data_IF_037895812754
#
_entry.id   IF_037895812754
#
_cell.length_a   1.000
_cell.length_b   1.000
_cell.length_c   1.000
_cell.angle_alpha   90.00
_cell.angle_beta   90.00
_cell.angle_gamma   90.00
#
_symmetry.space_group_name_H-M   'P 1'
#
loop_
_entity.id
_entity.type
_entity.pdbx_description
1 polymer ?
#
# COMPACT_ATOMS: atom_id res chain seq x y z
N UNK A 1 4.36 -32.09 13.13
CA UNK A 1 5.39 -31.10 13.07
C UNK A 1 5.50 -30.09 14.38
N UNK A 2 7.07 -29.77 14.97
CA UNK A 2 7.09 -29.16 15.29
C UNK A 2 6.73 -27.47 15.64
N UNK A 3 6.47 -26.82 15.95
CA UNK A 3 6.28 -24.88 15.76
C UNK A 3 7.16 -24.48 16.34
N UNK A 4 8.33 -24.02 15.04
CA UNK A 4 9.59 -22.81 15.57
C UNK A 4 9.39 -22.64 17.11
N UNK A 5 9.96 -22.46 18.09
CA UNK A 5 10.39 -22.10 19.28
C UNK A 5 11.15 -20.88 19.21
N UNK A 6 11.64 -19.67 18.67
CA UNK A 6 11.99 -18.88 19.12
C UNK A 6 11.69 -17.56 19.47
N UNK A 7 12.88 -17.11 19.94
CA UNK A 7 12.89 -15.81 20.57
C UNK A 7 12.95 -14.60 19.82
N UNK A 8 12.07 -13.16 19.98
CA UNK A 8 13.05 -12.05 18.69
C UNK A 8 13.10 -11.23 19.86
N UNK A 9 13.75 -10.42 19.62
CA UNK A 9 14.36 -9.36 20.84
C UNK A 9 14.99 -8.25 19.95
N UNK A 10 14.69 -6.98 20.24
CA UNK A 10 14.73 -5.74 19.38
C UNK A 10 15.59 -5.48 20.56
N UNK A 11 16.31 -4.70 20.29
CA UNK A 11 17.54 -3.55 20.66
C UNK A 11 17.23 -2.12 19.49
N UNK A 12 16.87 -1.14 20.15
CA UNK A 12 16.48 0.03 19.41
C UNK A 12 18.30 0.91 19.47
N UNK A 13 18.75 0.96 18.51
CA UNK A 13 19.95 1.82 18.39
C UNK A 13 19.91 3.31 17.97
N UNK A 14 19.27 3.35 17.42
CA UNK A 14 18.52 4.63 16.80
C UNK A 14 17.53 5.27 16.92
N UNK A 15 16.42 5.84 16.75
CA UNK A 15 15.48 6.47 16.25
C UNK A 15 14.59 5.56 15.15
N UNK A 16 15.58 5.97 13.80
CA UNK A 16 14.96 5.12 12.92
C UNK A 16 16.31 3.68 12.41
N UNK A 17 16.90 3.12 13.71
CA UNK A 17 17.62 1.72 13.36
C UNK A 17 17.51 0.76 14.71
N UNK A 18 17.34 -0.55 14.01
CA UNK A 18 16.96 -1.24 15.47
C UNK A 18 17.64 -2.41 14.66
N UNK A 19 18.68 -3.37 16.01
CA UNK A 19 19.01 -4.65 15.94
C UNK A 19 17.54 -5.71 16.28
N UNK A 20 17.60 -6.91 15.68
CA UNK A 20 16.48 -7.77 16.07
C UNK A 20 17.71 -9.24 16.14
N UNK A 21 17.66 -9.71 17.40
CA UNK A 21 18.16 -10.99 17.68
C UNK A 21 16.90 -12.21 17.36
N UNK A 22 17.14 -13.06 16.47
CA UNK A 22 16.05 -14.02 16.60
C UNK A 22 17.26 -15.60 17.26
N UNK A 23 16.73 -16.46 18.63
CA UNK A 23 17.41 -17.47 18.75
C UNK A 23 16.51 -18.04 20.02
N UNK A 24 16.79 -19.37 19.57
CA UNK A 24 17.93 -20.68 18.97
C UNK A 24 16.80 -20.30 17.58
N UNK A 25 17.48 -20.90 16.95
CA UNK A 25 17.01 -21.48 15.49
C UNK A 25 17.63 -22.69 15.16
N UNK A 26 17.26 -23.37 14.37
CA UNK A 26 17.56 -24.63 14.09
C UNK A 26 18.80 -24.29 13.13
N UNK A 27 19.77 -25.19 13.03
CA UNK A 27 21.28 -25.27 11.87
C UNK A 27 20.68 -24.86 10.57
N UNK A 28 21.36 -23.55 9.45
CA UNK A 28 20.64 -23.11 8.55
C UNK A 28 19.80 -22.50 8.27
N UNK A 29 18.50 -22.20 9.71
CA UNK A 29 17.61 -21.29 8.97
C UNK A 29 18.09 -20.00 9.52
N UNK A 30 19.52 -19.94 10.26
CA UNK A 30 19.77 -18.29 10.32
C UNK A 30 20.03 -17.84 8.83
N UNK A 31 20.71 -18.27 7.99
CA UNK A 31 20.65 -17.60 7.03
C UNK A 31 19.58 -17.54 6.00
N UNK A 32 18.77 -18.72 5.80
CA UNK A 32 17.15 -18.88 5.62
C UNK A 32 16.64 -17.61 5.77
N UNK A 33 16.42 -17.49 6.80
CA UNK A 33 15.31 -16.59 7.20
C UNK A 33 16.32 -15.08 6.95
N UNK A 34 17.88 -14.71 7.53
CA UNK A 34 18.49 -13.85 7.36
C UNK A 34 18.02 -13.00 5.58
N UNK A 35 18.29 -14.07 5.13
CA UNK A 35 17.97 -13.85 3.48
C UNK A 35 16.98 -13.43 3.15
N UNK A 36 16.01 -14.29 3.41
CA UNK A 36 14.39 -13.93 2.94
C UNK A 36 14.25 -12.39 3.53
N UNK A 37 14.12 -12.00 4.56
CA UNK A 37 14.01 -11.06 5.34
C UNK A 37 14.54 -9.74 4.84
N UNK A 38 16.32 -9.88 4.97
CA UNK A 38 16.77 -8.96 3.99
C UNK A 38 15.52 -8.54 2.18
N UNK A 39 15.57 -9.91 1.67
CA UNK A 39 15.17 -9.15 0.27
C UNK A 39 14.07 -8.92 0.62
N UNK A 40 13.03 -9.16 1.33
CA UNK A 40 11.68 -8.57 1.41
C UNK A 40 11.56 -7.47 1.73
N UNK A 41 12.42 -6.74 2.98
CA UNK A 41 12.66 -5.64 3.40
C UNK A 41 13.04 -4.53 2.46
N UNK A 42 13.88 -4.82 1.58
CA UNK A 42 14.43 -3.60 0.60
C UNK A 42 13.69 -3.30 -0.67
N UNK A 43 12.52 -4.65 -0.91
CA UNK A 43 11.81 -4.52 -2.49
C UNK A 43 10.28 -4.65 -2.18
N UNK A 44 9.79 -4.93 -0.89
CA UNK A 44 8.40 -5.01 -0.60
C UNK A 44 7.58 -4.44 -0.21
N UNK A 45 7.90 -3.55 1.00
CA UNK A 45 7.73 -2.61 1.46
C UNK A 45 6.88 -1.45 0.81
N UNK A 46 5.83 -1.11 0.79
CA UNK A 46 5.25 0.10 0.28
C UNK A 46 5.54 1.59 1.28
N UNK A 47 6.23 2.42 -0.50
CA UNK A 47 6.21 3.77 0.17
C UNK A 47 5.62 4.60 -0.82
N UNK A 48 6.41 6.21 -0.46
CA UNK A 48 6.07 7.07 -0.87
C UNK A 48 6.87 7.78 -1.50
N UNK A 49 7.04 8.24 -2.92
CA UNK A 49 8.21 9.09 -3.22
C UNK A 49 7.84 10.11 -4.49
N UNK A 50 8.43 11.27 -5.03
CA UNK A 50 8.05 12.23 -5.81
C UNK A 50 8.09 11.29 -7.30
N UNK A 51 7.44 11.63 -8.07
CA UNK A 51 7.31 10.99 -9.85
C UNK A 51 7.39 11.75 -10.55
N UNK A 52 7.06 12.69 -10.28
CA UNK A 52 7.10 13.82 -11.14
C UNK A 52 7.11 15.40 -10.48
N UNK A 53 7.60 16.06 -10.95
CA UNK A 53 7.79 17.72 -10.50
C UNK A 53 7.63 18.44 -11.40
N UNK A 54 6.84 19.85 -11.39
CA UNK A 54 6.59 20.66 -11.86
C UNK A 54 6.53 22.17 -11.78
N UNK A 55 7.99 22.85 -12.06
CA UNK A 55 8.42 24.04 -11.72
C UNK A 55 8.02 25.27 -12.37
N UNK A 56 7.44 26.26 -12.01
CA UNK A 56 7.10 27.37 -13.00
C UNK A 56 8.25 28.04 -13.66
N UNK A 57 7.92 28.40 -14.87
CA UNK A 57 9.06 28.83 -15.84
C UNK A 57 10.19 27.72 -16.48
N UNK A 58 10.61 26.48 -15.92
CA UNK A 58 11.22 25.77 -16.63
C UNK A 58 10.90 24.87 -17.14
N UNK A 59 11.23 24.18 -18.44
CA UNK A 59 10.70 23.37 -19.34
C UNK A 59 11.64 21.99 -19.18
N UNK A 60 12.34 22.05 -18.68
CA UNK A 60 13.60 20.47 -18.78
C UNK A 60 14.16 20.49 -17.84
N UNK A 61 14.72 19.43 -17.18
CA UNK A 61 15.21 18.98 -16.02
C UNK A 61 17.48 19.36 -16.63
N UNK A 62 17.44 20.35 -17.39
CA UNK A 62 18.88 20.59 -17.63
C UNK A 62 18.76 22.19 -17.67
N UNK A 63 17.67 23.12 -17.39
CA UNK A 63 17.49 24.36 -17.01
C UNK A 63 17.53 25.18 -15.64
N UNK A 64 17.73 26.29 -15.27
CA UNK A 64 17.56 26.94 -13.67
C UNK A 64 16.67 27.29 -13.90
N UNK A 65 16.82 27.69 -12.14
CA UNK A 65 15.00 28.79 -11.93
C UNK A 65 15.72 29.78 -11.95
N UNK A 66 15.27 30.76 -12.63
CA UNK A 66 15.28 31.73 -12.19
C UNK A 66 15.29 32.76 -10.67
N UNK A 67 16.85 33.00 -10.17
CA UNK A 67 16.77 33.68 -8.47
C UNK A 67 16.93 32.57 -7.65
N UNK A 68 17.34 31.51 -7.97
CA UNK A 68 17.50 30.35 -7.05
C UNK A 68 19.09 29.43 -7.68
N UNK A 69 19.26 29.50 -6.24
CA UNK A 69 21.12 29.43 -6.31
C UNK A 69 21.74 27.61 -7.19
N UNK A 70 20.59 26.54 -6.92
CA UNK A 70 20.94 25.34 -7.39
C UNK A 70 20.02 25.34 -8.86
N UNK A 71 20.40 24.79 -9.37
CA UNK A 71 19.77 24.05 -10.58
C UNK A 71 18.86 23.06 -10.93
N UNK A 72 18.41 22.83 -12.00
CA UNK A 72 16.99 21.64 -11.75
C UNK A 72 17.16 20.63 -11.30
N UNK A 73 19.09 19.70 -11.75
CA UNK A 73 18.83 18.62 -10.94
C UNK A 73 19.48 18.71 -10.26
N UNK A 74 20.11 19.98 -9.45
CA UNK A 74 20.29 19.79 -7.45
C UNK A 74 19.40 19.64 -7.25
N UNK A 75 17.89 20.63 -7.38
CA UNK A 75 16.84 20.94 -7.13
C UNK A 75 16.13 19.03 -7.27
N UNK A 76 16.22 18.49 -7.88
CA UNK A 76 15.30 17.00 -8.04
C UNK A 76 16.21 16.32 -6.98
N UNK A 77 17.45 16.63 -6.95
CA UNK A 77 18.66 14.88 -6.27
C UNK A 77 18.22 16.06 -4.56
N UNK A 78 18.13 17.11 -4.19
CA UNK A 78 17.15 17.38 -3.01
C UNK A 78 15.96 16.83 -2.86
N UNK A 79 14.99 16.98 -3.73
CA UNK A 79 13.44 16.52 -3.51
C UNK A 79 13.64 15.42 -3.29
N UNK A 80 14.12 14.70 -3.89
CA UNK A 80 14.12 13.14 -3.81
C UNK A 80 14.94 12.66 -2.20
N UNK A 81 15.36 13.55 -1.65
CA UNK A 81 16.17 13.58 0.03
C UNK A 81 14.49 13.47 0.91
N UNK A 82 13.67 14.14 0.27
CA UNK A 82 12.47 14.00 1.27
C UNK A 82 11.49 13.08 1.27
N UNK A 83 11.17 12.36 2.86
CA UNK A 83 10.77 11.17 2.89
C UNK A 83 8.94 11.83 3.44
N UNK A 84 8.26 10.64 2.26
CA UNK A 84 7.02 10.98 2.12
C UNK A 84 6.15 9.98 2.71
N UNK A 85 5.11 10.15 3.35
CA UNK A 85 4.23 9.26 3.52
C UNK A 85 2.56 9.72 3.20
N UNK A 86 2.42 8.97 3.01
CA UNK A 86 0.77 8.82 2.20
C UNK A 86 -0.52 8.37 3.42
N UNK A 87 -1.31 8.98 3.65
CA UNK A 87 -2.27 8.42 4.72
C UNK A 87 -3.85 8.08 3.82
N UNK A 88 -4.35 7.53 4.76
CA UNK A 88 -5.71 7.12 4.39
C UNK A 88 -5.94 6.42 2.97
N UNK A 89 -4.78 5.46 2.92
CA UNK A 89 -5.34 5.16 1.84
C UNK A 89 -5.31 5.34 0.16
N UNK A 90 -4.78 6.73 0.33
CA UNK A 90 -4.53 7.10 -1.12
C UNK A 90 -3.28 6.89 -1.79
N UNK A 91 -2.92 6.45 -3.26
CA UNK A 91 -2.37 6.53 -4.26
C UNK A 91 -1.38 7.67 -4.63
N UNK A 92 -2.09 8.60 -4.63
CA UNK A 92 -1.48 9.60 -5.04
C UNK A 92 -1.51 11.06 -4.47
N UNK A 93 -0.58 11.65 -4.34
CA UNK A 93 -1.55 13.26 -3.48
C UNK A 93 -0.18 14.25 -4.53
N UNK A 94 -0.99 15.40 -4.38
CA UNK A 94 0.22 16.80 -4.82
C UNK A 94 0.39 17.48 -4.29
N UNK A 95 1.23 18.03 -3.64
CA UNK A 95 2.07 19.04 -2.89
C UNK A 95 2.84 20.20 -3.85
N UNK A 96 2.54 21.50 -2.99
CA UNK A 96 2.80 22.91 -3.73
C UNK A 96 3.67 23.75 -2.90
N UNK A 97 4.55 24.31 -3.42
CA UNK A 97 5.43 25.24 -2.86
C UNK A 97 5.12 26.52 -3.37
N UNK A 98 5.35 27.76 -2.66
CA UNK A 98 5.28 28.82 -3.22
C UNK A 98 6.08 30.04 -2.40
N UNK A 99 7.20 30.34 -2.39
CA UNK A 99 8.16 30.94 -1.52
C UNK A 99 8.95 32.08 -2.56
N UNK A 100 8.42 33.22 -1.78
CA UNK A 100 9.53 34.48 -2.36
C UNK A 100 10.78 34.48 -1.76
N UNK A 101 11.78 35.53 -2.76
CA UNK A 101 13.45 35.32 -1.92
C UNK A 101 13.13 36.41 -1.05
N UNK A 102 14.85 37.05 -0.47
CA UNK A 102 15.52 35.64 -0.13
C UNK A 102 15.25 35.21 1.01
N UNK A 103 15.54 33.40 0.99
CA UNK A 103 15.01 32.63 1.53
C UNK A 103 16.00 30.84 1.28
N UNK A 104 16.15 30.37 2.75
CA UNK A 104 16.47 28.94 2.26
C UNK A 104 15.23 27.89 2.38
N UNK A 105 15.16 27.22 1.49
CA UNK A 105 13.82 26.43 1.61
C UNK A 105 14.18 24.94 2.09
N UNK A 106 12.97 24.75 2.67
CA UNK A 106 13.36 23.30 3.47
C UNK A 106 12.00 23.07 3.45
N UNK A 107 12.05 21.46 4.05
CA UNK A 107 10.56 20.58 3.90
C UNK A 107 9.26 21.06 4.48
N UNK A 108 9.77 21.94 5.69
CA UNK A 108 8.32 22.69 6.41
C UNK A 108 7.90 23.63 5.35
N UNK A 109 8.51 24.13 4.44
CA UNK A 109 7.83 25.20 3.52
C UNK A 109 6.73 24.64 2.46
N UNK A 110 6.54 23.11 2.31
CA UNK A 110 5.45 23.03 1.31
C UNK A 110 4.54 23.18 1.82
N UNK A 111 2.92 23.25 1.12
CA UNK A 111 2.13 22.81 1.63
C UNK A 111 1.59 21.73 1.08
N UNK A 112 1.07 20.91 2.64
CA UNK A 112 0.70 19.65 2.42
C UNK A 112 -0.54 19.68 2.73
N UNK A 113 -1.74 18.33 1.46
CA UNK A 113 -3.01 18.20 1.45
C UNK A 113 -2.75 17.40 2.96
N UNK A 114 -4.09 16.99 3.37
CA UNK A 114 -4.46 16.28 4.64
C UNK A 114 -3.55 14.96 4.57
N UNK A 115 -3.93 14.26 3.34
CA UNK A 115 -3.43 12.66 2.88
C UNK A 115 -1.84 12.88 3.13
N UNK A 116 -1.00 13.98 3.05
CA UNK A 116 0.54 13.49 2.72
C UNK A 116 1.26 14.43 3.80
N UNK A 117 1.91 13.44 4.25
CA UNK A 117 3.25 13.91 5.39
C UNK A 117 4.43 14.09 5.04
N UNK A 118 5.36 14.88 5.11
CA UNK A 118 6.91 14.87 5.39
C UNK A 118 6.94 15.18 6.37
N UNK A 119 8.24 13.56 6.87
CA UNK A 119 8.30 13.62 7.76
C UNK A 119 10.19 14.67 8.25
N UNK A 120 10.78 14.34 7.49
CA UNK A 120 12.22 15.35 7.63
C UNK A 120 12.20 16.84 7.24
N UNK A 121 11.36 17.60 7.58
CA UNK A 121 11.03 18.79 7.70
C UNK A 121 12.18 19.61 7.28
N UNK A 122 13.01 19.63 8.27
CA UNK A 122 13.96 20.21 8.38
C UNK A 122 15.27 20.04 6.96
N UNK A 123 14.72 19.44 6.04
CA UNK A 123 15.71 18.38 4.95
C UNK A 123 15.83 19.57 3.82
N UNK A 124 16.92 20.21 3.24
CA UNK A 124 17.41 21.42 2.58
C UNK A 124 16.81 20.97 1.01
N UNK A 125 16.12 22.08 0.79
CA UNK A 125 15.89 21.94 -0.76
C UNK A 125 16.58 22.84 -1.79
N UNK A 126 16.44 24.11 -1.43
CA UNK A 126 16.83 25.34 -2.21
C UNK A 126 17.31 27.14 -1.49
N UNK A 127 18.19 27.39 -2.11
CA UNK A 127 17.96 29.03 -1.95
C UNK A 127 17.71 30.05 -2.75
N UNK A 128 17.16 30.84 -2.19
CA UNK A 128 16.56 31.92 -3.41
C UNK A 128 17.69 32.97 -2.75
N UNK A 129 18.18 33.42 -3.68
CA UNK A 129 18.95 34.74 -3.70
C UNK A 129 18.69 36.48 -3.65
N UNK A 130 17.28 36.20 -4.81
CA UNK A 130 16.86 37.98 -5.41
C UNK A 130 15.57 37.93 -4.41
N UNK A 131 15.45 38.85 -3.77
CA UNK A 131 14.27 39.80 -3.43
C UNK A 131 12.97 39.20 -4.25
N UNK A 132 13.38 39.81 -5.91
CA UNK A 132 11.70 39.56 -6.86
C UNK A 132 11.91 38.22 -7.22
N UNK A 133 12.78 37.26 -6.60
CA UNK A 133 12.77 35.91 -7.17
C UNK A 133 11.27 35.48 -6.92
N UNK A 134 10.18 34.44 -7.22
CA UNK A 134 9.28 33.26 -6.82
C UNK A 134 9.84 32.20 -7.25
N UNK A 135 10.17 30.86 -6.13
CA UNK A 135 9.89 29.47 -6.33
C UNK A 135 8.82 29.15 -6.17
N UNK A 136 8.28 28.24 -7.85
CA UNK A 136 6.28 27.84 -7.27
C UNK A 136 7.15 26.35 -8.10
N UNK A 137 6.59 25.50 -7.03
CA UNK A 137 6.86 23.94 -7.51
C UNK A 137 5.11 23.42 -7.26
N UNK A 138 5.06 22.14 -7.95
CA UNK A 138 3.90 21.52 -7.88
C UNK A 138 4.98 19.86 -7.89
N UNK A 139 4.78 19.11 -6.97
CA UNK A 139 5.24 17.77 -6.68
C UNK A 139 3.94 16.83 -6.81
N UNK A 140 4.26 15.48 -7.76
CA UNK A 140 3.42 14.59 -7.34
C UNK A 140 4.24 13.54 -6.55
N UNK A 141 3.34 12.95 -5.28
CA UNK A 141 4.03 12.33 -4.66
C UNK A 141 2.92 10.82 -4.92
N UNK A 142 3.63 9.66 -5.12
CA UNK A 142 2.89 8.76 -5.60
C UNK A 142 3.20 7.47 -4.67
N UNK A 143 2.24 6.30 -4.18
CA UNK A 143 2.53 5.08 -3.21
C UNK A 143 3.21 4.08 -4.49
N UNK A 144 4.15 3.49 -3.75
CA UNK A 144 4.83 2.43 -5.12
C UNK A 144 5.81 1.03 -4.01
N UNK A 145 6.28 0.56 -4.69
CA UNK A 145 7.30 -0.49 -4.13
C UNK A 145 8.66 -0.41 -4.94
N UNK A 146 9.53 -0.64 -3.99
CA UNK A 146 11.31 -0.69 -4.69
C UNK A 146 11.41 0.67 -5.43
N UNK A 147 11.86 0.78 -6.95
CA UNK A 147 12.35 1.28 -7.24
C UNK A 147 11.58 1.76 -8.76
N UNK A 148 11.01 2.61 -9.38
CA UNK A 148 10.71 2.90 -10.61
C UNK A 148 11.29 4.22 -11.64
N UNK A 149 12.08 3.89 -13.06
CA UNK A 149 12.47 4.91 -13.67
C UNK A 149 11.74 6.15 -13.97
N UNK A 150 12.01 7.19 -14.14
CA UNK A 150 11.71 8.47 -15.08
C UNK A 150 11.18 7.85 -16.72
N UNK A 151 11.86 7.10 -17.24
CA UNK A 151 11.86 6.70 -18.36
C UNK A 151 10.80 5.71 -18.44
N UNK A 152 10.32 5.18 -17.78
CA UNK A 152 8.79 4.28 -17.21
C UNK A 152 7.79 5.32 -17.77
N UNK A 153 7.90 6.66 -17.32
CA UNK A 153 6.90 7.49 -16.93
C UNK A 153 6.80 8.48 -18.08
N UNK A 154 7.14 8.53 -19.14
CA UNK A 154 7.74 9.26 -20.51
C UNK A 154 6.38 10.36 -20.26
N UNK A 155 6.20 11.54 -20.35
CA UNK A 155 4.99 12.29 -20.18
C UNK A 155 4.97 13.34 -21.69
N UNK A 156 4.45 13.56 -22.61
CA UNK A 156 4.04 14.49 -23.42
C UNK A 156 4.05 15.62 -23.18
N UNK A 157 3.47 16.31 -21.74
CA UNK A 157 3.10 17.09 -21.32
C UNK A 157 4.23 18.27 -20.73
N UNK A 158 4.13 19.07 -21.40
CA UNK A 158 5.64 19.95 -21.73
C UNK A 158 5.56 20.73 -20.31
N UNK A 159 6.92 20.59 -19.40
CA UNK A 159 7.50 21.35 -18.28
C UNK A 159 7.21 20.57 -17.13
N UNK A 160 6.69 18.98 -17.53
CA UNK A 160 6.62 18.12 -16.22
C UNK A 160 7.55 17.31 -16.34
N UNK A 161 8.91 17.60 -15.52
CA UNK A 161 9.40 16.42 -14.74
C UNK A 161 9.74 15.86 -14.45
N UNK A 162 9.74 14.04 -15.06
CA UNK A 162 9.77 12.97 -14.39
C UNK A 162 11.03 12.83 -13.56
N UNK A 163 10.91 11.87 -12.39
CA UNK A 163 11.75 12.00 -11.52
C UNK A 163 11.72 10.06 -11.31
N UNK A 164 13.02 9.76 -11.06
CA UNK A 164 13.43 8.23 -10.60
C UNK A 164 12.57 8.52 -8.84
N UNK A 165 11.62 7.60 -9.08
CA UNK A 165 11.32 7.41 -7.56
C UNK A 165 11.59 5.91 -7.02
N UNK A 166 12.17 6.08 -5.80
CA UNK A 166 12.81 4.95 -4.82
C UNK A 166 11.58 5.20 -3.46
N UNK A 167 10.81 3.78 -3.74
CA UNK A 167 9.65 4.06 -3.08
C UNK A 167 9.96 3.42 -1.26
N UNK A 168 10.94 2.28 -1.48
CA UNK A 168 11.27 1.31 -0.18
C UNK A 168 11.75 2.48 1.04
N UNK A 169 11.24 2.19 2.16
CA UNK A 169 10.96 3.34 3.40
C UNK A 169 12.35 2.40 4.01
N UNK A 170 12.88 1.24 3.72
CA UNK A 170 14.42 0.87 4.39
C UNK A 170 15.61 1.12 3.75
N UNK A 171 16.29 1.94 4.37
CA UNK A 171 17.69 2.54 3.50
C UNK A 171 18.47 1.30 3.18
N UNK A 172 18.73 0.43 4.09
CA UNK A 172 19.46 -0.62 4.62
C UNK A 172 19.22 -1.80 5.87
N UNK A 173 19.73 -2.99 5.17
CA UNK A 173 19.83 -4.21 5.69
C UNK A 173 20.87 -5.17 5.59
N UNK A 174 21.06 -4.83 7.56
CA UNK A 174 22.17 -5.97 7.33
C UNK A 174 21.83 -7.19 7.98
N UNK A 175 22.49 -8.17 7.56
CA UNK A 175 22.33 -9.59 8.79
C UNK A 175 23.59 -10.62 8.78
N UNK A 176 23.92 -10.67 10.15
CA UNK A 176 24.82 -11.73 10.61
C UNK A 176 24.51 -12.79 11.42
N UNK A 177 24.92 -14.06 10.75
CA UNK A 177 24.13 -15.33 11.77
C UNK A 177 25.61 -15.96 12.24
N UNK A 178 25.32 -16.16 13.76
CA UNK A 178 26.40 -16.69 14.31
C UNK A 178 25.66 -18.53 15.25
N UNK A 179 26.95 -18.91 16.13
CA UNK A 179 26.31 -20.17 16.70
C UNK A 179 26.01 -19.19 17.88
N UNK A 180 24.42 -20.34 18.44
CA UNK A 180 24.24 -20.26 19.97
C UNK A 180 24.07 -21.49 20.73
N UNK A 181 23.99 -21.80 21.53
CA UNK A 181 24.24 -22.89 22.84
C UNK A 181 22.19 -22.48 23.03
N UNK A 182 22.07 -23.79 23.06
CA UNK A 182 20.44 -24.35 24.47
C UNK A 182 20.89 -25.32 25.34
N UNK A 183 21.44 -25.12 26.36
CA UNK A 183 21.74 -26.63 27.36
C UNK A 183 22.63 -27.39 27.09
N UNK A 184 22.62 -28.70 25.95
CA UNK A 184 23.64 -29.52 25.92
C UNK A 184 23.71 -29.34 24.12
N UNK A 185 23.14 -28.64 23.44
CA UNK A 185 22.94 -28.26 22.52
C UNK A 185 23.83 -26.61 21.30
N UNK A 186 24.81 -27.43 21.01
CA UNK A 186 26.01 -25.95 20.78
C UNK A 186 25.58 -26.17 19.18
N UNK A 187 25.29 -26.74 18.37
CA UNK A 187 25.00 -26.33 16.95
C UNK A 187 24.25 -25.53 16.02
N UNK A 188 23.07 -24.60 17.31
CA UNK A 188 22.05 -23.77 16.73
C UNK A 188 22.56 -22.57 16.13
N UNK A 189 21.72 -21.94 15.41
CA UNK A 189 21.76 -20.60 14.82
C UNK A 189 21.34 -19.41 15.75
N UNK A 190 21.85 -18.48 15.52
CA UNK A 190 21.78 -17.09 16.30
C UNK A 190 22.02 -16.34 14.97
N UNK A 191 19.96 -15.53 14.40
CA UNK A 191 20.68 -14.26 13.30
C UNK A 191 20.51 -12.67 14.20
N UNK A 192 21.26 -12.32 13.77
CA UNK A 192 21.53 -10.86 13.87
C UNK A 192 21.09 -9.97 13.13
N UNK A 193 20.00 -9.14 13.04
CA UNK A 193 19.35 -8.64 11.60
C UNK A 193 19.02 -7.21 11.93
N UNK A 194 20.09 -6.47 11.54
CA UNK A 194 19.75 -4.76 11.50
C UNK A 194 19.12 -3.60 10.35
N UNK A 195 18.40 -2.97 10.94
CA UNK A 195 17.11 -2.61 9.77
C UNK A 195 17.66 -1.24 10.13
N UNK A 196 17.49 -0.21 9.16
CA UNK A 196 17.86 1.03 8.99
C UNK A 196 16.39 1.44 8.50
N UNK A 197 15.91 2.72 8.64
CA UNK A 197 14.83 2.95 7.32
C UNK A 197 15.08 4.33 7.56
N UNK A 198 13.51 5.05 6.62
CA UNK A 198 14.43 6.79 6.63
C UNK A 198 13.13 7.42 7.44
N UNK A 199 12.38 6.49 8.63
CA UNK A 199 11.52 7.38 9.40
C UNK A 199 10.07 7.27 8.77
N UNK A 200 9.61 7.32 7.57
CA UNK A 200 8.11 6.76 7.74
C UNK A 200 7.69 6.10 8.57
N UNK A 201 8.41 4.43 8.43
CA UNK A 201 8.08 2.83 8.59
C UNK A 201 9.17 3.07 10.20
N UNK A 202 8.61 2.33 11.32
CA UNK A 202 9.54 2.06 12.12
C UNK A 202 10.20 0.77 11.81
N UNK A 203 11.66 0.54 12.00
CA UNK A 203 12.17 -0.47 11.92
C UNK A 203 11.47 -2.02 12.54
N UNK A 204 11.07 -2.05 13.24
CA UNK A 204 9.92 -3.29 13.99
C UNK A 204 8.74 -3.06 13.00
N UNK A 205 7.61 -1.88 12.55
CA UNK A 205 6.49 -2.50 11.76
C UNK A 205 7.22 -2.95 10.65
N UNK A 206 8.82 -2.04 9.52
CA UNK A 206 8.89 -2.86 8.65
C UNK A 206 9.22 -4.46 8.61
N UNK A 207 9.86 -5.19 9.77
CA UNK A 207 9.95 -6.48 9.92
C UNK A 207 8.77 -6.98 10.16
N UNK A 208 7.73 -6.63 10.95
CA UNK A 208 6.47 -7.15 11.04
C UNK A 208 5.24 -7.39 9.54
N UNK A 209 5.91 -5.90 8.56
CA UNK A 209 5.26 -6.41 7.72
C UNK A 209 5.52 -7.36 6.54
N UNK A 210 6.98 -7.27 6.46
CA UNK A 210 7.78 -8.05 5.89
C UNK A 210 7.49 -9.45 6.07
N UNK A 211 7.33 -9.89 7.55
CA UNK A 211 6.91 -11.44 7.95
C UNK A 211 5.33 -11.55 7.40
N UNK A 212 4.89 -10.90 7.16
CA UNK A 212 3.04 -10.67 6.91
C UNK A 212 3.35 -11.19 5.79
N UNK A 213 4.24 -10.56 4.74
CA UNK A 213 4.32 -10.48 3.38
C UNK A 213 5.07 -12.14 2.81
N UNK A 214 6.02 -12.22 3.64
CA UNK A 214 6.75 -13.45 3.36
C UNK A 214 5.85 -14.91 3.35
N UNK A 215 5.24 -14.62 4.90
CA UNK A 215 3.65 -15.61 5.22
C UNK A 215 2.87 -15.99 4.23
N UNK A 216 2.21 -14.83 3.63
CA UNK A 216 1.23 -14.95 2.47
C UNK A 216 1.81 -15.87 1.40
N UNK A 217 2.94 -15.47 0.93
CA UNK A 217 3.67 -16.46 0.29
C UNK A 217 3.97 -17.67 -0.16
N UNK A 218 4.35 -18.21 1.06
CA UNK A 218 4.60 -19.78 1.48
C UNK A 218 3.30 -20.00 1.73
N UNK A 219 2.13 -19.30 2.19
CA UNK A 219 0.89 -19.51 2.31
C UNK A 219 0.55 -20.13 1.11
N UNK A 220 0.26 -19.54 0.04
CA UNK A 220 0.10 -19.48 -2.02
C UNK A 220 0.85 -20.76 -2.01
N UNK A 221 2.38 -21.07 -1.66
CA UNK A 221 2.58 -22.14 -1.86
C UNK A 221 2.61 -23.54 -1.56
N UNK A 222 1.76 -23.71 -0.40
CA UNK A 222 1.27 -24.58 1.13
C UNK A 222 -0.18 -24.90 0.27
N UNK A 223 -1.21 -23.73 0.24
CA UNK A 223 -2.71 -23.86 0.19
C UNK A 223 -2.72 -23.05 -1.51
N UNK A 224 -2.07 -23.19 -1.90
CA UNK A 224 -2.66 -22.61 -3.67
C UNK A 224 -4.18 -21.66 -3.92
N UNK A 225 -4.50 -20.91 -3.33
CA UNK A 225 -6.07 -19.74 -4.23
C UNK A 225 -6.03 -20.44 -5.45
N UNK A 226 -6.45 -20.65 -6.31
CA UNK A 226 -6.92 -20.47 -7.71
C UNK A 226 -7.26 -19.28 -7.64
N UNK A 227 -6.66 -18.36 -8.92
CA UNK A 227 -6.79 -17.03 -9.51
C UNK A 227 -8.56 -16.82 -9.90
N UNK A 228 -9.20 -17.98 -10.28
CA UNK A 228 -10.75 -17.73 -9.85
C UNK A 228 -11.42 -17.09 -8.97
N UNK A 229 -11.03 -17.18 -7.72
CA UNK A 229 -11.35 -16.35 -6.17
C UNK A 229 -10.99 -15.27 -5.71
N UNK A 230 -9.80 -14.32 -6.90
CA UNK A 230 -8.93 -13.09 -6.39
C UNK A 230 -9.81 -12.13 -7.01
N UNK A 231 -11.09 -12.05 -7.65
CA UNK A 231 -11.70 -10.54 -7.98
C UNK A 231 -12.58 -9.84 -6.51
N UNK A 232 -12.15 -10.56 -5.26
CA UNK A 232 -12.71 -9.99 -4.16
C UNK A 232 -11.83 -9.53 -2.92
N UNK A 233 -10.71 -8.72 -3.54
CA UNK A 233 -9.47 -8.48 -2.11
C UNK A 233 -9.06 -6.75 -2.41
N UNK A 234 -10.53 -6.14 -2.56
CA UNK A 234 -10.84 -4.56 -2.12
C UNK A 234 -11.97 -4.92 -1.56
N UNK A 235 -12.84 -5.35 -0.75
CA UNK A 235 -13.68 -4.59 -0.50
C UNK A 235 -13.83 -4.85 1.42
N UNK A 236 -13.69 -3.27 2.23
CA UNK A 236 -13.99 -2.85 3.05
C UNK A 236 -15.42 -3.86 3.53
N UNK A 237 -15.60 -4.32 4.69
CA UNK A 237 -16.79 -5.20 4.73
C UNK A 237 -18.00 -4.12 4.64
N UNK A 238 -18.28 -4.74 3.30
CA UNK A 238 -19.28 -4.31 2.38
C UNK A 238 -20.71 -4.53 3.03
N UNK A 239 -21.78 -3.46 3.33
CA UNK A 239 -23.23 -3.89 3.49
C UNK A 239 -23.85 -4.95 3.33
N UNK A 240 -23.20 -5.34 1.82
CA UNK A 240 -23.68 -6.28 1.04
C UNK A 240 -23.62 -7.77 1.96
N UNK A 241 -22.47 -7.77 2.51
CA UNK A 241 -22.08 -9.25 3.30
C UNK A 241 -23.10 -9.81 4.80
N UNK A 242 -23.40 -8.61 5.21
CA UNK A 242 -24.91 -9.04 6.25
C UNK A 242 -26.06 -9.20 5.14
N UNK A 243 -25.93 -8.42 4.25
CA UNK A 243 -27.30 -8.81 3.68
C UNK A 243 -27.54 -9.90 2.94
N UNK A 244 -26.62 -10.32 2.59
CA UNK A 244 -26.24 -11.84 1.70
C UNK A 244 -26.36 -13.48 2.58
N UNK A 245 -26.91 -12.91 3.91
CA UNK A 245 -26.82 -14.12 4.86
C UNK A 245 -28.55 -13.62 5.37
N UNK A 246 -29.42 -12.67 5.06
CA UNK A 246 -30.53 -12.19 5.43
C UNK A 246 -31.66 -13.50 4.41
N UNK A 247 -32.49 -13.71 5.11
CA UNK A 247 -33.77 -14.89 4.54
C UNK A 247 -34.77 -14.03 3.64
N UNK A 248 -35.05 -14.76 2.77
CA UNK A 248 -35.81 -14.19 1.80
C UNK A 248 -37.01 -13.96 2.60
N UNK A 249 -37.68 -14.20 3.60
CA UNK A 249 -38.79 -13.87 4.73
C UNK A 249 -38.55 -12.30 4.86
N UNK A 250 -37.18 -11.87 4.61
CA UNK A 250 -37.27 -10.18 4.98
C UNK A 250 -37.28 -9.49 4.05
N UNK A 251 -37.60 -10.29 2.60
CA UNK A 251 -38.29 -8.89 1.60
C UNK A 251 -39.61 -8.58 1.40
N UNK A 252 -40.56 -9.22 2.37
CA UNK A 252 -41.66 -8.72 2.25
C UNK A 252 -42.47 -9.25 0.85
N UNK A 253 -42.11 -10.57 0.63
CA UNK A 253 -42.29 -10.92 -0.95
C UNK A 253 -43.97 -11.54 -0.84
N UNK A 254 -44.81 -11.10 -1.49
CA UNK A 254 -45.89 -12.06 -1.81
C UNK A 254 -45.69 -13.30 -1.90
N UNK A 255 -46.82 -14.18 -0.81
CA UNK A 255 -46.71 -15.36 -0.37
C UNK A 255 -46.62 -16.65 -1.67
N UNK A 256 -47.18 -16.06 -2.84
CA UNK A 256 -46.76 -16.98 -3.83
C UNK A 256 -45.65 -16.96 -4.99
N UNK A 257 -44.38 -15.74 -4.62
CA UNK A 257 -43.48 -15.45 -5.08
C UNK A 257 -42.35 -15.59 -4.31
N UNK A 258 -42.76 -16.33 -2.80
CA UNK A 258 -42.14 -16.52 -1.74
C UNK A 258 -41.92 -18.21 -1.87
N UNK A 259 -42.82 -18.51 -2.36
CA UNK A 259 -43.36 -20.28 -2.41
C UNK A 259 -42.70 -20.53 -3.23
N UNK A 260 -42.81 -19.76 -4.45
CA UNK A 260 -41.88 -19.99 -5.98
C UNK A 260 -40.45 -20.05 -5.92
N UNK A 261 -39.72 -19.21 -5.12
CA UNK A 261 -38.54 -19.65 -4.48
C UNK A 261 -38.09 -20.27 -3.38
N UNK A 262 -38.60 -20.61 -2.65
CA UNK A 262 -38.29 -21.80 -1.51
C UNK A 262 -38.40 -22.92 -2.15
N UNK A 263 -39.36 -23.29 -3.35
CA UNK A 263 -39.44 -24.20 -3.89
C UNK A 263 -38.67 -24.68 -4.77
N UNK A 264 -37.55 -23.96 -5.41
CA UNK A 264 -36.89 -23.30 -6.28
C UNK A 264 -35.53 -24.14 -5.70
N UNK A 265 -35.74 -23.75 -3.94
CA UNK A 265 -34.15 -23.80 -3.34
C UNK A 265 -33.34 -22.88 -3.13
N UNK A 266 -33.92 -21.92 -3.26
CA UNK A 266 -33.72 -20.51 -2.78
C UNK A 266 -34.22 -20.07 -1.48
N UNK A 267 -33.46 -19.90 -0.40
CA UNK A 267 -33.67 -19.53 0.89
C UNK A 267 -33.06 -18.18 1.81
N UNK A 268 -31.75 -17.73 0.74
CA UNK A 268 -31.11 -16.81 1.03
C UNK A 268 -31.22 -15.76 0.12
N UNK A 269 -31.03 -14.26 0.31
CA UNK A 269 -31.05 -13.13 -0.59
C UNK A 269 -29.18 -13.67 -1.36
N UNK A 270 -28.74 -14.28 -0.55
CA UNK A 270 -26.96 -14.23 -1.45
C UNK A 270 -27.47 -15.52 -2.92
N UNK A 271 -28.40 -16.50 -2.80
CA UNK A 271 -28.58 -17.47 -3.44
C UNK A 271 -29.65 -16.68 -3.94
N UNK A 272 -30.59 -15.51 -4.08
CA UNK A 272 -31.30 -15.09 -4.85
C UNK A 272 -30.67 -14.00 -5.66
N UNK A 273 -29.46 -13.26 -5.25
CA UNK A 273 -28.86 -12.39 -5.87
C UNK A 273 -27.65 -12.83 -7.44
N UNK A 274 -27.29 -14.32 -6.81
CA UNK A 274 -26.56 -15.08 -7.87
C UNK A 274 -27.25 -15.81 -8.73
N UNK A 275 -28.83 -15.74 -9.05
CA UNK A 275 -29.45 -16.66 -9.82
C UNK A 275 -29.92 -15.33 -10.79
N UNK A 276 -29.37 -16.06 -12.01
CA UNK A 276 -30.17 -14.87 -13.59
C UNK A 276 -31.53 -15.00 -13.55
N UNK A 277 -31.51 -13.64 -14.12
CA UNK A 277 -33.20 -13.43 -14.32
C UNK A 277 -33.72 -14.74 -15.10
N UNK A 278 -32.99 -15.07 -16.08
CA UNK A 278 -33.52 -16.36 -17.26
C UNK A 278 -34.06 -17.62 -16.10
N UNK A 279 -33.27 -18.01 -15.36
CA UNK A 279 -33.68 -18.70 -14.36
C UNK A 279 -34.88 -19.24 -13.89
N UNK A 280 -34.98 -17.25 -13.11
CA UNK A 280 -36.23 -17.31 -12.33
C UNK A 280 -37.16 -17.42 -12.90
N UNK A 281 -37.42 -16.99 -14.41
CA UNK A 281 -38.34 -17.04 -15.22
C UNK A 281 -38.57 -18.58 -15.50
N UNK A 282 -37.98 -19.09 -15.75
CA UNK A 282 -37.98 -20.87 -15.74
C UNK A 282 -38.45 -21.60 -14.55
N UNK A 283 -38.28 -21.10 -13.02
CA UNK A 283 -39.69 -21.56 -12.21
C UNK A 283 -40.96 -21.40 -12.16
N UNK A 284 -41.73 -22.72 -11.73
CA UNK A 284 -43.03 -22.95 -11.64
C UNK A 284 -43.56 -21.38 -10.89
N UNK A 285 -44.41 -21.14 -11.52
CA UNK A 285 -45.69 -20.14 -11.22
C UNK A 285 -44.35 -18.56 -11.16
N UNK A 286 -43.31 -18.43 -12.17
CA UNK A 286 -42.77 -17.35 -12.10
C UNK A 286 -42.98 -16.37 -13.04
N UNK A 287 -43.24 -15.21 -13.45
CA UNK A 287 -43.50 -14.61 -14.58
C UNK A 287 -42.67 -13.37 -14.54
N UNK A 288 -42.44 -12.26 -15.73
CA UNK A 288 -42.09 -11.43 -15.40
C UNK A 288 -42.23 -10.14 -14.77
N UNK A 289 -43.39 -10.20 -14.28
CA UNK A 289 -44.50 -9.54 -13.02
C UNK A 289 -44.09 -9.63 -11.73
N UNK A 290 -43.72 -10.59 -11.58
CA UNK A 290 -43.37 -11.48 -10.57
C UNK A 290 -41.19 -10.95 -10.01
N UNK A 291 -40.75 -10.82 -11.25
CA UNK A 291 -39.32 -10.33 -11.15
C UNK A 291 -39.93 -9.00 -10.95
N UNK A 292 -40.71 -8.30 -11.68
CA UNK A 292 -40.34 -6.76 -11.47
C UNK A 292 -40.55 -6.43 -9.89
N UNK A 293 -41.41 -7.03 -9.06
CA UNK A 293 -42.36 -6.90 -7.58
C UNK A 293 -40.23 -7.34 -6.89
N UNK A 294 -39.82 -8.28 -7.24
CA UNK A 294 -38.77 -8.63 -6.64
C UNK A 294 -37.50 -7.46 -6.74
N UNK A 295 -37.59 -7.27 -7.69
CA UNK A 295 -36.33 -6.02 -8.57
C UNK A 295 -36.80 -4.76 -7.30
N UNK A 296 -38.15 -4.70 -7.12
CA UNK A 296 -38.33 -3.54 -6.62
C UNK A 296 -38.11 -3.73 -4.81
N UNK A 297 -38.73 -5.09 -4.53
CA UNK A 297 -37.95 -5.03 -3.07
C UNK A 297 -36.64 -4.81 -2.81
N UNK A 298 -36.02 -5.31 -3.77
CA UNK A 298 -34.06 -5.28 -3.85
C UNK A 298 -33.86 -4.17 -3.93
N UNK A 299 -34.14 -3.08 -4.32
CA UNK A 299 -33.85 -1.77 -4.74
C UNK A 299 -34.07 -1.42 -2.80
N UNK A 300 -35.26 -1.34 -2.92
CA UNK A 300 -35.77 -0.96 -1.44
C UNK A 300 -34.61 -1.50 -0.11
N UNK A 301 -33.73 -2.51 -0.16
CA UNK A 301 -32.88 -2.52 0.28
C UNK A 301 -31.74 -2.47 -0.47
N UNK A 302 -31.30 -1.93 -1.59
CA UNK A 302 -29.72 -1.03 -1.74
C UNK A 302 -29.23 -2.06 -2.81
N UNK A 303 -29.98 -3.90 -3.24
CA UNK A 303 -29.12 -4.46 -4.30
C UNK A 303 -29.80 -4.88 -4.94
N UNK A 304 -29.44 -5.37 -6.30
CA UNK A 304 -29.86 -5.57 -7.43
C UNK A 304 -29.80 -6.77 -8.17
N UNK A 305 -30.58 -7.89 -8.84
CA UNK A 305 -30.29 -8.54 -9.19
C UNK A 305 -29.18 -8.93 -10.34
N UNK A 306 -28.89 -9.95 -10.46
CA UNK A 306 -27.28 -10.00 -11.60
C UNK A 306 -28.12 -10.90 -13.08
N UNK A 307 -27.31 -9.62 -14.04
CA UNK A 307 -27.95 -9.40 -15.53
C UNK A 307 -28.10 -10.63 -16.05
#
# INVERSE_FOLDING_TARGET
MANPTFKVKEKKIAENHSEFTMEPLEPGYGHTLGNALRRTLLTSIPGAAVTSIKINGVRHKFSTAPGVKENVVDLLLNIKGLNFRLLDGTDKGKVFISVKGPKKIVGSDFDLPENVEIINKDHYIASISDKKAKLEMELTVEQGLGYSSAEERRTTQIGLIPTDAVFTPVKRVNYEVSATRVGRQTDLDKLILNVWTNGVVSPKDALEETSKILTSYFLQVYEPKSLASSESVTAVPSIADNISKLTIDELDLPTRIYNSLRNGGIETLGQLLSTTKRDLISMRNMGNKSIIVIEEKLKEKGVSLAS
#
